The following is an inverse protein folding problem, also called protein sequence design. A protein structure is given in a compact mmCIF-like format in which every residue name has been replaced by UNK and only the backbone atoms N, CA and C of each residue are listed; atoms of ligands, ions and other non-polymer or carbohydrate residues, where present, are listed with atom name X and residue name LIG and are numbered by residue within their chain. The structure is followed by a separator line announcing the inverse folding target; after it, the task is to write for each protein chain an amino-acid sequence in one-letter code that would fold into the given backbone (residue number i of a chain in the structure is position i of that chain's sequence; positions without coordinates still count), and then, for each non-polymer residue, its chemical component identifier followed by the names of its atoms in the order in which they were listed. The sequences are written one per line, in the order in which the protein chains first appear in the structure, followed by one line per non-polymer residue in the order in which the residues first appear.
data_IF_512480947586
#
_entry.id   IF_512480947586
#
_cell.length_a   1.000
_cell.length_b   1.000
_cell.length_c   1.000
_cell.angle_alpha   90.00
_cell.angle_beta   90.00
_cell.angle_gamma   90.00
#
_symmetry.space_group_name_H-M   'P 1'
#
loop_
_entity.id
_entity.type
_entity.pdbx_description
1 polymer ?
#
# COMPACT_ATOMS: atom_id res chain seq x y z
N UNK A 1 -20.54 -10.98 0.74
CA UNK A 1 -19.59 -10.69 1.31
C UNK A 1 -17.97 -10.76 1.14
N UNK A 2 -16.98 -10.42 0.52
CA UNK A 2 -15.82 -10.96 0.42
C UNK A 2 -15.09 -10.57 1.88
N UNK A 3 -14.40 -11.81 2.03
CA UNK A 3 -13.97 -12.00 3.58
C UNK A 3 -12.29 -12.32 2.98
N UNK A 4 -11.16 -11.14 3.63
CA UNK A 4 -9.88 -11.65 3.05
C UNK A 4 -9.09 -12.81 4.29
N UNK A 5 -7.86 -12.72 3.73
CA UNK A 5 -6.96 -13.90 4.77
C UNK A 5 -6.49 -12.17 5.91
N UNK A 6 -6.13 -11.38 5.56
CA UNK A 6 -5.57 -10.49 6.35
C UNK A 6 -6.82 -9.92 7.62
N UNK A 7 -8.28 -9.48 6.93
CA UNK A 7 -9.01 -8.86 7.68
C UNK A 7 -9.69 -8.19 6.74
N UNK A 8 -10.57 -7.26 7.44
CA UNK A 8 -11.23 -5.76 6.48
C UNK A 8 -9.97 -4.66 6.00
N UNK A 9 -10.12 -5.17 4.78
CA UNK A 9 -9.31 -3.98 4.05
C UNK A 9 -9.61 -3.34 2.92
N UNK A 10 -9.38 -2.41 3.04
CA UNK A 10 -9.97 -1.09 1.83
C UNK A 10 -8.62 -1.37 0.91
N UNK A 11 -9.30 -1.56 -0.50
CA UNK A 11 -8.36 -1.68 -1.31
C UNK A 11 -7.57 -0.71 -1.89
N UNK A 12 -6.28 -0.79 -2.34
CA UNK A 12 -4.69 0.10 -1.73
C UNK A 12 -4.87 0.65 -3.55
N UNK A 13 -4.95 1.77 -4.22
CA UNK A 13 -4.42 2.49 -5.21
C UNK A 13 -3.35 1.39 -5.90
N UNK A 14 -3.48 1.25 -7.76
CA UNK A 14 -2.34 0.27 -7.78
C UNK A 14 -1.62 1.38 -8.36
N UNK A 15 -1.60 2.87 -9.12
CA UNK A 15 -0.56 3.19 -9.68
C UNK A 15 0.52 3.59 -8.83
N UNK A 16 0.13 3.46 -7.37
CA UNK A 16 1.40 3.26 -6.53
C UNK A 16 2.40 2.06 -6.28
N UNK A 17 1.84 1.42 -6.69
CA UNK A 17 2.56 -0.22 -6.33
C UNK A 17 4.02 -0.29 -7.22
N UNK A 18 4.47 0.69 -7.96
CA UNK A 18 5.88 0.97 -8.65
C UNK A 18 6.08 2.61 -8.83
N UNK A 19 7.47 2.57 -8.70
CA UNK A 19 8.10 3.80 -8.17
C UNK A 19 7.85 4.36 -10.00
N UNK A 20 6.81 5.46 -10.02
CA UNK A 20 6.68 6.11 -11.44
C UNK A 20 7.75 7.04 -11.82
N UNK A 21 9.12 7.21 -11.15
CA UNK A 21 9.83 8.31 -11.04
C UNK A 21 11.36 7.41 -11.88
N UNK A 22 11.23 6.26 -11.63
CA UNK A 22 11.96 5.17 -12.55
C UNK A 22 11.46 4.60 -13.45
N UNK A 23 12.36 4.75 -14.70
CA UNK A 23 11.54 4.42 -15.95
C UNK A 23 11.82 3.03 -16.05
N UNK A 24 12.37 2.21 -15.71
CA UNK A 24 12.31 1.14 -15.82
C UNK A 24 11.46 0.10 -14.34
N UNK A 25 10.81 0.93 -13.77
CA UNK A 25 9.24 0.61 -12.97
C UNK A 25 10.39 -0.50 -12.04
N UNK A 26 11.61 -0.90 -11.67
CA UNK A 26 12.07 -1.99 -10.56
C UNK A 26 11.65 -1.86 -9.62
N UNK A 27 11.22 -0.62 -8.74
CA UNK A 27 10.91 -0.62 -7.55
C UNK A 27 9.96 -0.79 -7.16
N UNK A 28 9.29 -1.48 -6.48
CA UNK A 28 8.13 -1.73 -6.17
C UNK A 28 7.78 -1.72 -4.27
N UNK A 29 6.58 -1.12 -3.91
CA UNK A 29 6.27 -1.35 -2.59
C UNK A 29 5.78 -2.61 -2.02
N UNK A 30 5.89 -3.08 -0.96
CA UNK A 30 5.09 -4.43 -0.49
C UNK A 30 3.53 -3.92 -0.38
N UNK A 31 2.72 -5.11 -0.85
CA UNK A 31 1.39 -4.98 -1.65
C UNK A 31 0.93 -5.32 -0.24
N UNK A 32 -0.80 -4.81 -0.13
CA UNK A 32 -1.81 -4.63 0.62
C UNK A 32 -0.88 -4.03 2.28
N UNK A 33 -2.47 -3.44 3.07
CA UNK A 33 -1.94 -3.07 4.03
C UNK A 33 -1.16 -3.58 5.25
N UNK A 34 -1.24 -5.10 4.76
CA UNK A 34 -0.54 -5.94 5.93
C UNK A 34 0.80 -6.39 5.20
N UNK A 35 1.22 -5.94 4.54
CA UNK A 35 2.56 -6.27 3.65
C UNK A 35 2.74 -7.77 3.29
N UNK A 36 1.70 -8.69 2.90
CA UNK A 36 1.32 -10.05 2.97
C UNK A 36 1.86 -10.55 1.56
N UNK A 37 2.44 -9.44 0.33
CA UNK A 37 2.34 -10.02 -0.88
C UNK A 37 3.49 -9.49 -1.24
N UNK A 38 4.90 -9.82 -1.93
CA UNK A 38 6.10 -9.18 -2.28
C UNK A 38 6.11 -8.73 -4.10
N UNK A 39 4.90 -9.59 -4.40
CA UNK A 39 4.59 -9.93 -6.42
C UNK A 39 3.07 -9.26 -6.35
N UNK A 40 3.16 -9.00 -7.64
CA UNK A 40 1.49 -8.49 -8.17
C UNK A 40 1.19 -10.16 -8.42
N UNK A 41 1.91 -11.15 -8.76
CA UNK A 41 1.52 -12.37 -9.21
C UNK A 41 1.30 -12.93 -8.02
N UNK A 42 1.41 -12.66 -6.43
CA UNK A 42 0.72 -13.26 -5.82
C UNK A 42 -0.62 -13.25 -4.88
N UNK A 43 -1.17 -11.98 -5.92
CA UNK A 43 -2.84 -11.85 -5.70
C UNK A 43 -3.36 -13.29 -6.96
N UNK A 44 -2.44 -13.98 -7.42
CA UNK A 44 -2.95 -15.45 -7.29
C UNK A 44 -3.79 -16.29 -6.45
N UNK A 45 -3.44 -15.81 -5.13
CA UNK A 45 -4.31 -16.25 -4.18
C UNK A 45 -5.61 -15.46 -3.58
N UNK A 46 -5.75 -14.84 -4.35
CA UNK A 46 -7.10 -13.73 -5.01
C UNK A 46 -7.76 -14.40 -5.37
N UNK A 47 -7.28 -14.57 -6.77
CA UNK A 47 -8.02 -15.00 -7.50
C UNK A 47 -8.93 -16.38 -7.06
N UNK A 48 -7.89 -17.21 -6.59
CA UNK A 48 -8.03 -18.55 -5.59
C UNK A 48 -9.32 -18.67 -5.00
N UNK A 49 -8.22 -17.90 -3.88
CA UNK A 49 -9.21 -18.03 -2.25
C UNK A 49 -10.38 -17.10 -2.30
N UNK A 50 -10.43 -15.91 -3.10
CA UNK A 50 -11.33 -14.95 -2.64
C UNK A 50 -12.17 -15.28 -3.78
N UNK A 51 -12.30 -14.94 -4.96
CA UNK A 51 -12.82 -14.84 -6.02
C UNK A 51 -13.23 -16.76 -6.41
N UNK A 52 -13.10 -17.43 -6.24
CA UNK A 52 -13.44 -18.68 -6.77
C UNK A 52 -12.55 -19.15 -7.97
N UNK A 53 -11.56 -18.76 -8.68
CA UNK A 53 -10.98 -18.98 -9.73
C UNK A 53 -10.28 -20.21 -9.55
N UNK A 54 -9.66 -20.43 -10.75
CA UNK A 54 -8.86 -21.68 -10.85
C UNK A 54 -7.52 -21.00 -10.69
N UNK A 55 -7.63 -19.92 -10.71
CA UNK A 55 -5.89 -18.87 -10.81
C UNK A 55 -5.30 -19.12 -12.39
N UNK A 56 -4.38 -18.67 -12.78
CA UNK A 56 -3.19 -18.50 -13.81
C UNK A 56 -2.08 -19.09 -14.06
N UNK A 57 -1.59 -19.26 -12.94
CA UNK A 57 -0.14 -20.49 -12.46
C UNK A 57 -0.56 -21.83 -12.80
N UNK A 58 0.19 -22.73 -13.74
CA UNK A 58 -0.06 -23.54 -14.32
C UNK A 58 1.10 -24.52 -14.41
N UNK A 59 1.13 -25.68 -14.86
CA UNK A 59 2.29 -26.73 -14.85
C UNK A 59 3.52 -27.07 -16.41
N UNK A 60 3.38 -27.76 -16.32
CA UNK A 60 5.25 -27.31 -17.45
C UNK A 60 3.66 -27.40 -18.77
N UNK A 61 2.82 -28.37 -18.56
CA UNK A 61 1.50 -28.46 -19.91
C UNK A 61 0.90 -27.75 -19.72
N UNK A 62 1.21 -25.93 -19.51
CA UNK A 62 0.55 -24.79 -19.62
C UNK A 62 -0.99 -24.63 -19.62
N UNK A 63 -1.64 -25.83 -18.81
CA UNK A 63 -2.87 -26.15 -18.54
C UNK A 63 -3.67 -26.17 -17.26
N UNK A 64 -3.09 -27.42 -17.17
CA UNK A 64 -2.94 -27.65 -15.38
C UNK A 64 -2.86 -26.97 -14.31
N UNK A 65 -3.87 -26.63 -13.33
CA UNK A 65 -3.08 -25.72 -12.35
C UNK A 65 -1.48 -25.97 -11.60
N UNK A 66 -0.82 -25.09 -11.14
CA UNK A 66 0.16 -25.34 -10.09
C UNK A 66 -0.88 -25.46 -8.73
N UNK A 67 -0.39 -26.16 -8.02
CA UNK A 67 -1.14 -26.07 -6.70
C UNK A 67 -0.11 -25.47 -5.68
N UNK A 68 1.28 -25.45 -5.89
CA UNK A 68 2.08 -25.21 -5.35
C UNK A 68 2.39 -23.11 -5.09
N UNK A 69 1.13 -22.59 -4.95
CA UNK A 69 1.19 -21.06 -5.08
C UNK A 69 0.68 -20.48 -3.49
N UNK A 70 2.05 -20.05 -2.94
CA UNK A 70 1.78 -19.38 -1.84
C UNK A 70 3.13 -17.83 -1.89
N UNK A 71 2.22 -17.03 -1.45
CA UNK A 71 3.03 -15.44 -1.16
C UNK A 71 4.33 -15.34 -1.17
N UNK A 72 5.17 -16.39 -0.85
CA UNK A 72 6.15 -15.84 -0.38
C UNK A 72 7.38 -16.68 -0.50
N UNK A 73 7.16 -18.58 0.08
CA UNK A 73 7.76 -19.21 0.64
C UNK A 73 6.89 -20.21 0.19
N UNK A 74 7.56 -21.26 -0.50
CA UNK A 74 9.11 -22.05 -0.92
C UNK A 74 9.75 -20.78 -2.12
N UNK A 75 8.49 -20.53 -3.47
CA UNK A 75 8.96 -20.30 -4.23
C UNK A 75 8.36 -18.99 -4.61
N UNK A 76 8.89 -17.86 -5.29
CA UNK A 76 7.97 -16.78 -6.17
C UNK A 76 7.14 -16.99 -7.18
N UNK A 77 6.14 -16.17 -7.13
CA UNK A 77 5.35 -16.60 -7.89
C UNK A 77 5.28 -15.88 -9.14
N UNK A 78 6.24 -14.63 -9.21
CA UNK A 78 7.06 -14.30 -11.01
C UNK A 78 7.00 -15.06 -11.83
N UNK A 79 7.98 -14.98 -12.32
CA UNK A 79 8.35 -15.91 -13.91
C UNK A 79 8.09 -17.55 -13.77
N UNK A 80 7.06 -17.83 -13.49
CA UNK A 80 6.62 -19.31 -13.38
C UNK A 80 5.80 -19.51 -15.02
N UNK A 81 5.02 -20.73 -14.89
CA UNK A 81 4.60 -20.88 -15.89
C UNK A 81 3.08 -20.26 -15.85
N UNK A 82 2.64 -19.51 -17.05
CA UNK A 82 0.98 -19.38 -16.58
C UNK A 82 0.12 -19.44 -17.72
N UNK A 83 -1.01 -19.50 -17.69
CA UNK A 83 -1.92 -19.67 -19.04
C UNK A 83 -1.72 -18.62 -19.53
N UNK A 84 -1.66 -18.52 -21.29
CA UNK A 84 -1.73 -17.32 -22.01
C UNK A 84 -2.48 -17.04 -22.66
N UNK A 85 -2.63 -15.71 -23.27
CA UNK A 85 -3.48 -15.08 -24.15
C UNK A 85 -2.94 -14.73 -25.32
N UNK A 86 -2.71 -15.35 -26.26
CA UNK A 86 -2.29 -14.96 -27.58
C UNK A 86 -0.88 -15.06 -27.49
N UNK A 87 -0.41 -16.01 -26.88
CA UNK A 87 1.18 -15.99 -26.48
C UNK A 87 1.50 -15.23 -25.03
N UNK A 88 1.03 -14.46 -24.87
CA UNK A 88 1.48 -13.77 -23.53
C UNK A 88 1.01 -14.58 -22.50
N UNK A 89 2.27 -14.52 -21.33
CA UNK A 89 1.67 -14.82 -19.79
C UNK A 89 0.79 -13.88 -19.08
N UNK A 90 -0.29 -14.51 -18.76
CA UNK A 90 -1.48 -13.79 -18.15
C UNK A 90 -0.76 -12.58 -16.62
N UNK A 91 -0.19 -13.37 -15.85
CA UNK A 91 0.51 -12.92 -15.15
C UNK A 91 1.44 -11.30 -15.29
N UNK A 92 2.15 -11.65 -16.27
CA UNK A 92 3.28 -11.37 -17.46
C UNK A 92 2.16 -9.75 -17.80
N UNK A 93 1.34 -10.16 -18.76
CA UNK A 93 0.16 -9.08 -19.03
C UNK A 93 -0.24 -8.32 -17.81
N UNK A 94 -0.45 -8.86 -17.32
CA UNK A 94 -1.48 -8.06 -15.88
C UNK A 94 -0.51 -7.00 -14.70
N UNK A 95 0.70 -7.92 -14.63
CA UNK A 95 1.90 -6.89 -14.05
C UNK A 95 2.51 -6.27 -14.74
N UNK A 96 2.43 -5.83 -16.25
CA UNK A 96 2.71 -5.01 -16.94
C UNK A 96 2.10 -3.46 -17.00
N UNK A 97 0.87 -3.91 -16.96
CA UNK A 97 -0.48 -3.12 -16.71
C UNK A 97 -0.73 -2.49 -15.85
N UNK A 98 -0.32 -3.10 -14.41
CA UNK A 98 -0.05 -2.13 -13.05
C UNK A 98 1.10 -1.06 -13.19
N UNK A 99 2.16 -1.92 -13.38
CA UNK A 99 3.98 -1.36 -13.54
C UNK A 99 4.28 -0.13 -14.53
N UNK A 100 3.01 0.21 -16.07
CA UNK A 100 3.10 0.80 -16.71
C UNK A 100 2.12 1.34 -17.55
N UNK A 101 0.65 0.79 -17.18
CA UNK A 101 -0.42 1.26 -17.76
C UNK A 101 -1.33 2.25 -16.92
N UNK A 102 -1.02 2.17 -15.48
CA UNK A 102 -1.79 2.57 -14.39
C UNK A 102 -1.17 4.10 -14.32
N UNK A 103 -1.71 5.08 -14.05
CA UNK A 103 -0.81 6.61 -14.40
C UNK A 103 -1.63 7.20 -12.92
N UNK A 104 -0.62 8.17 -12.27
CA UNK A 104 -0.95 8.61 -11.21
C UNK A 104 -2.14 10.23 -11.53
N UNK A 105 -3.32 10.32 -10.43
CA UNK A 105 -4.90 11.07 -11.18
C UNK A 105 -3.63 12.74 -10.80
N UNK A 106 -3.67 13.40 -11.15
CA UNK A 106 -3.51 14.89 -11.27
C UNK A 106 -3.80 15.64 -10.16
N UNK A 107 -3.37 16.43 -9.48
CA UNK A 107 -4.42 17.09 -8.63
C UNK A 107 -4.57 18.44 -9.21
N UNK A 108 -6.12 18.76 -8.72
CA UNK A 108 -6.74 19.96 -9.24
C UNK A 108 -6.25 20.96 -8.19
N UNK A 109 -5.51 20.65 -6.85
CA UNK A 109 -4.64 21.47 -6.14
C UNK A 109 -3.73 22.46 -6.46
N UNK A 110 -3.54 23.27 -6.72
CA UNK A 110 -1.94 24.12 -7.24
C UNK A 110 -1.01 24.26 -6.13
N UNK A 111 0.03 23.46 -6.20
CA UNK A 111 1.27 23.63 -5.77
C UNK A 111 1.92 24.78 -5.19
N UNK A 112 1.50 25.58 -5.80
CA UNK A 112 1.80 27.55 -5.32
C UNK A 112 0.91 28.01 -4.35
N UNK A 113 -0.35 27.24 -4.39
CA UNK A 113 -1.44 28.05 -2.93
C UNK A 113 -0.36 28.27 -1.66
N UNK A 114 -0.80 29.66 -1.02
CA UNK A 114 -0.20 29.28 -0.06
C UNK A 114 -0.26 29.06 1.74
N UNK A 115 -1.66 28.20 1.43
CA UNK A 115 -1.93 26.93 2.17
C UNK A 115 -1.21 25.43 1.92
N UNK A 116 -1.11 25.35 1.03
CA UNK A 116 -0.16 24.12 0.22
C UNK A 116 1.12 24.65 0.72
N UNK A 117 1.94 25.64 0.50
CA UNK A 117 3.32 25.77 0.30
C UNK A 117 3.51 25.87 2.13
N UNK A 118 2.51 26.23 3.12
CA UNK A 118 2.60 25.71 4.64
C UNK A 118 2.76 24.84 5.02
N UNK A 119 1.56 23.87 4.45
CA UNK A 119 1.62 22.89 4.81
C UNK A 119 2.78 21.91 4.65
N UNK A 120 3.58 21.71 3.55
CA UNK A 120 4.63 21.51 3.41
C UNK A 120 5.73 21.40 4.17
N UNK A 121 6.17 22.73 4.28
CA UNK A 121 6.62 23.05 5.53
C UNK A 121 6.44 22.58 6.92
N UNK A 122 4.85 22.43 7.24
CA UNK A 122 3.92 21.63 8.61
C UNK A 122 4.77 20.06 8.27
N UNK A 123 4.47 19.62 7.33
CA UNK A 123 4.32 18.28 7.23
C UNK A 123 5.99 17.77 7.05
N UNK A 124 6.63 18.53 6.88
CA UNK A 124 8.53 17.95 7.16
C UNK A 124 8.78 18.09 8.30
N UNK A 125 8.28 19.43 9.59
CA UNK A 125 8.44 19.84 10.96
C UNK A 125 7.91 18.61 11.44
N UNK A 126 6.70 17.96 11.17
CA UNK A 126 6.16 17.11 11.76
C UNK A 126 6.84 15.55 11.29
N UNK A 127 7.81 15.82 10.50
CA UNK A 127 8.69 14.89 10.35
C UNK A 127 7.78 13.06 9.80
N UNK A 128 6.33 13.94 8.98
CA UNK A 128 5.51 12.97 8.20
C UNK A 128 6.04 12.16 6.99
N UNK A 129 6.71 12.56 6.47
CA UNK A 129 7.93 12.13 5.19
C UNK A 129 8.20 10.93 5.95
N UNK A 130 8.97 10.85 6.90
CA UNK A 130 9.62 9.71 7.32
C UNK A 130 8.78 7.95 7.09
N UNK A 131 7.48 8.18 6.99
CA UNK A 131 6.86 7.10 6.35
C UNK A 131 6.14 7.28 5.31
N UNK A 132 5.83 8.62 4.80
CA UNK A 132 5.24 8.96 3.25
C UNK A 132 5.83 10.05 2.63
N UNK A 133 7.20 10.04 2.71
CA UNK A 133 8.26 10.48 2.12
C UNK A 133 8.43 9.57 0.55
N UNK A 134 9.95 10.08 -0.33
CA UNK A 134 10.33 9.51 -1.14
C UNK A 134 9.30 9.63 -2.07
N UNK A 135 10.29 9.14 -3.87
CA UNK A 135 9.36 9.61 -4.79
C UNK A 135 8.09 8.74 -5.16
N UNK A 136 7.66 7.75 -4.25
CA UNK A 136 6.19 7.15 -4.14
C UNK A 136 5.41 7.39 -2.92
N UNK A 137 5.57 8.83 -2.40
CA UNK A 137 5.23 9.20 -1.07
C UNK A 137 4.58 8.15 -0.16
N UNK A 138 5.65 7.15 -0.19
CA UNK A 138 5.98 6.16 0.97
C UNK A 138 7.22 5.63 0.91
N UNK A 139 7.48 5.21 2.12
CA UNK A 139 9.17 4.72 3.01
C UNK A 139 8.88 3.30 2.26
N UNK A 140 7.39 2.31 2.38
CA UNK A 140 7.38 1.08 1.77
C UNK A 140 7.98 0.29 0.41
N UNK A 141 8.94 -0.59 0.65
CA UNK A 141 9.40 -1.20 -0.61
C UNK A 141 9.94 -3.02 -0.50
N UNK A 142 9.62 -3.39 -1.39
CA UNK A 142 10.12 -4.96 -1.27
C UNK A 142 12.03 -4.73 -1.70
N UNK A 143 12.52 -5.53 -0.78
CA UNK A 143 14.19 -4.75 -0.88
C UNK A 143 14.89 -5.73 -1.30
N UNK A 144 14.07 -6.96 -1.59
CA UNK A 144 15.10 -8.19 -1.97
C UNK A 144 14.37 -8.74 -3.10
N UNK A 145 15.20 -9.67 -4.00
CA UNK A 145 14.45 -10.34 -5.09
C UNK A 145 13.74 -11.55 -4.40
N UNK A 146 11.97 -11.79 -4.49
CA UNK A 146 11.53 -12.56 -4.06
C UNK A 146 12.49 -14.54 -4.41
N UNK A 147 11.92 -15.10 -3.84
CA UNK A 147 11.20 -15.19 -2.64
C UNK A 147 12.10 -14.14 -1.67
N UNK A 148 11.62 -14.38 -0.22
CA UNK A 148 12.12 -13.39 1.02
C UNK A 148 13.38 -14.22 1.21
N UNK A 149 14.25 -13.70 1.95
CA UNK A 149 15.17 -14.31 2.86
C UNK A 149 14.74 -14.79 4.33
N UNK A 150 15.37 -15.94 5.02
CA UNK A 150 15.22 -15.92 6.05
C UNK A 150 15.34 -14.78 6.53
N UNK A 151 13.99 -14.95 8.09
CA UNK A 151 14.28 -13.19 9.17
C UNK A 151 13.35 -12.08 8.72
N UNK A 152 13.22 -12.13 7.26
CA UNK A 152 11.99 -11.16 6.64
C UNK A 152 10.71 -11.15 6.93
N UNK A 153 10.19 -12.32 6.86
CA UNK A 153 8.82 -12.45 7.45
C UNK A 153 8.64 -12.76 8.85
N UNK A 154 8.00 -11.85 9.59
CA UNK A 154 7.36 -12.22 11.15
C UNK A 154 5.43 -12.39 10.46
N UNK A 155 5.08 -13.04 11.51
CA UNK A 155 3.54 -13.58 11.12
C UNK A 155 3.06 -13.65 9.72
N UNK A 156 3.74 -13.81 8.93
CA UNK A 156 3.56 -14.02 7.68
C UNK A 156 3.36 -12.33 6.59
N UNK A 157 4.26 -11.44 7.36
CA UNK A 157 4.29 -10.09 6.98
C UNK A 157 5.54 -10.02 6.46
N UNK A 158 5.56 -8.84 5.81
CA UNK A 158 7.50 -8.14 5.61
C UNK A 158 7.19 -6.88 6.93
N UNK A 159 7.90 -7.70 7.87
CA UNK A 159 7.77 -6.59 9.26
C UNK A 159 8.82 -5.19 8.96
N UNK A 160 9.37 -5.70 8.18
CA UNK A 160 10.50 -4.17 7.96
C UNK A 160 9.19 -3.17 7.07
N UNK A 161 8.33 -3.28 6.99
CA UNK A 161 7.51 -2.72 5.91
C UNK A 161 6.12 -1.70 6.77
N UNK A 162 6.19 -2.74 7.64
CA UNK A 162 5.04 -2.01 8.78
C UNK A 162 5.42 -1.07 9.93
N UNK A 163 4.45 -0.22 10.10
CA UNK A 163 4.40 0.91 10.96
C UNK A 163 3.27 0.86 11.42
N UNK A 164 3.44 0.79 12.98
CA UNK A 164 2.60 0.64 14.60
C UNK A 164 2.57 2.17 14.75
N UNK A 165 1.76 3.23 14.66
CA UNK A 165 1.48 4.51 14.47
C UNK A 165 -0.03 4.37 15.28
N UNK A 166 -0.66 3.81 15.77
CA UNK A 166 -2.20 3.98 16.42
C UNK A 166 -3.20 3.68 16.02
N UNK A 167 -3.45 3.48 14.60
CA UNK A 167 -4.17 3.49 13.41
C UNK A 167 -4.68 1.99 13.76
N UNK A 168 -4.99 1.10 14.35
CA UNK A 168 -5.16 -0.57 14.63
C UNK A 168 -5.89 -0.40 16.10
N UNK A 169 -6.85 -0.66 15.90
CA UNK A 169 -8.07 -1.38 16.89
C UNK A 169 -9.16 -2.77 16.61
N UNK A 170 -8.03 -3.49 17.30
CA UNK A 170 -8.37 -5.19 17.19
C UNK A 170 -10.12 -5.15 17.90
N UNK A 171 -10.80 -4.47 18.20
CA UNK A 171 -12.07 -4.50 19.37
C UNK A 171 -13.17 -4.21 18.14
N UNK A 172 -12.77 -3.51 16.83
CA UNK A 172 -13.67 -3.18 15.88
C UNK A 172 -14.24 -4.33 15.23
N UNK A 173 -15.61 -4.14 15.31
CA UNK A 173 -16.49 -5.28 15.09
C UNK A 173 -16.25 -6.33 13.82
N UNK A 174 -15.74 -5.69 12.33
CA UNK A 174 -15.19 -6.35 11.00
C UNK A 174 -13.88 -6.39 11.38
N UNK A 175 -12.91 -6.65 12.26
CA UNK A 175 -11.47 -7.21 12.64
C UNK A 175 -11.28 -8.24 12.55
N UNK A 176 -11.75 -9.05 11.76
CA UNK A 176 -11.87 -10.80 11.80
C UNK A 176 -11.26 -11.43 10.46
N UNK A 177 -10.51 -12.34 10.47
CA UNK A 177 -10.07 -13.29 9.28
C UNK A 177 -11.29 -13.81 8.42
N UNK A 178 -10.67 -14.16 7.15
CA UNK A 178 -11.52 -15.17 7.02
C UNK A 178 -11.93 -16.54 7.42
N UNK A 179 -10.95 -17.07 8.37
CA UNK A 179 -11.34 -18.05 8.63
C UNK A 179 -11.42 -17.61 10.54
N UNK A 180 -12.27 -16.29 10.76
CA UNK A 180 -12.43 -16.16 12.32
C UNK A 180 -11.18 -16.10 13.37
N UNK A 181 -10.28 -15.87 12.55
CA UNK A 181 -8.62 -15.59 13.52
C UNK A 181 -8.60 -14.27 13.47
N UNK A 182 -7.74 -13.95 14.64
CA UNK A 182 -7.53 -12.40 15.13
C UNK A 182 -6.77 -11.82 14.05
N UNK A 183 -7.18 -10.73 13.11
CA UNK A 183 -6.91 -10.09 12.46
C UNK A 183 -5.21 -9.74 12.26
N UNK A 184 -5.03 -8.95 11.02
CA UNK A 184 -3.77 -8.68 10.65
C UNK A 184 -3.60 -7.22 11.47
N UNK A 185 -2.72 -6.41 12.40
CA UNK A 185 -2.46 -5.13 12.44
C UNK A 185 -1.39 -4.76 13.60
N UNK A 186 -1.59 -6.03 14.72
CA UNK A 186 -0.91 -5.36 15.75
C UNK A 186 0.36 -5.33 15.37
N UNK A 187 0.99 -5.55 14.13
CA UNK A 187 2.50 -5.07 14.18
C UNK A 187 2.65 -3.99 13.20
N UNK A 188 1.13 -3.38 12.91
CA UNK A 188 1.21 -2.29 12.14
C UNK A 188 0.50 -2.35 10.95
N UNK A 189 0.98 -1.46 10.20
CA UNK A 189 0.55 -1.29 8.54
C UNK A 189 1.72 -0.98 7.40
N UNK A 190 1.91 -1.24 6.17
CA UNK A 190 2.04 -0.81 5.42
C UNK A 190 2.01 0.39 5.19
N UNK A 191 2.98 1.58 5.47
CA UNK A 191 2.58 2.96 4.76
C UNK A 191 1.82 3.25 3.55
N UNK A 192 0.68 3.74 3.32
CA UNK A 192 0.14 4.10 1.97
C UNK A 192 0.70 4.84 1.41
N UNK A 193 0.83 4.91 -0.27
CA UNK A 193 1.44 6.09 -0.92
C UNK A 193 0.43 7.06 -0.58
N UNK A 194 0.79 8.34 -0.22
CA UNK A 194 0.20 9.63 -0.65
C UNK A 194 -0.17 10.31 -2.04
N UNK A 195 0.49 9.77 -2.91
CA UNK A 195 0.42 9.94 -4.33
C UNK A 195 -0.88 9.55 -4.83
N UNK A 196 -1.26 10.88 -5.33
CA UNK A 196 -2.95 11.59 -5.80
C UNK A 196 -3.85 11.00 -4.68
N UNK A 197 -3.75 11.07 -3.73
CA UNK A 197 -4.91 10.59 -2.14
C UNK A 197 -6.14 11.52 -2.27
N UNK A 198 -6.09 12.59 -2.80
CA UNK A 198 -6.99 13.47 -3.46
C UNK A 198 -7.78 13.01 -4.32
N UNK A 199 -7.56 11.85 -4.95
CA UNK A 199 -8.48 11.41 -6.08
C UNK A 199 -10.18 10.45 -4.83
N UNK A 200 -9.32 10.24 -4.01
CA UNK A 200 -9.90 9.10 -2.81
C UNK A 200 -10.43 10.21 -1.40
N UNK A 201 -11.58 10.87 -1.37
CA UNK A 201 -11.40 11.88 -0.77
C UNK A 201 -12.33 11.26 0.56
N UNK A 202 -12.53 10.06 0.67
CA UNK A 202 -13.46 9.49 1.80
C UNK A 202 -12.84 7.84 2.04
N UNK A 203 -13.58 7.08 3.17
CA UNK A 203 -12.73 5.79 3.57
C UNK A 203 -11.34 5.70 3.80
N UNK A 204 -10.50 6.59 4.54
CA UNK A 204 -9.14 6.50 5.06
C UNK A 204 -9.49 5.35 5.93
N UNK A 205 -7.62 4.97 6.03
CA UNK A 205 -7.20 4.04 6.97
C UNK A 205 -7.52 2.44 6.95
N UNK A 206 -6.92 1.48 6.87
CA UNK A 206 -6.62 0.37 6.40
C UNK A 206 -8.17 -0.61 6.39
N UNK A 207 -9.39 -0.11 7.17
CA UNK A 207 -10.94 -0.38 7.05
C UNK A 207 -11.76 0.51 6.69
N UNK A 208 -11.25 1.54 6.14
CA UNK A 208 -12.02 2.45 5.80
C UNK A 208 -12.75 3.46 6.91
N UNK A 209 -12.34 3.51 8.12
CA UNK A 209 -13.26 4.03 9.30
C UNK A 209 -13.56 5.42 9.37
N UNK A 210 -12.08 6.04 8.48
CA UNK A 210 -12.42 8.13 8.53
C UNK A 210 -12.94 8.57 7.19
N UNK A 211 -13.63 9.56 7.19
CA UNK A 211 -14.11 9.81 5.92
C UNK A 211 -13.70 11.16 5.78
N UNK A 212 -12.65 11.71 6.37
CA UNK A 212 -11.73 12.88 5.86
C UNK A 212 -10.46 12.75 6.76
N UNK A 213 -9.13 13.53 5.50
CA UNK A 213 -7.94 13.70 6.19
C UNK A 213 -7.76 14.30 7.20
N UNK A 214 -8.55 15.40 7.88
CA UNK A 214 -9.10 15.85 8.83
C UNK A 214 -8.94 15.02 10.36
N UNK A 215 -10.18 14.14 9.88
CA UNK A 215 -9.94 13.21 10.91
C UNK A 215 -8.88 11.91 10.90
N UNK A 216 -8.23 12.16 10.11
CA UNK A 216 -6.46 11.10 10.07
C UNK A 216 -5.63 12.19 11.10
N UNK A 217 -5.85 13.20 10.86
CA UNK A 217 -4.94 14.38 11.46
C UNK A 217 -5.55 14.67 13.11
N UNK A 218 -6.96 13.82 12.90
CA UNK A 218 -7.10 13.95 14.42
C UNK A 218 -6.48 12.97 15.53
N UNK A 219 -6.13 11.91 14.86
CA UNK A 219 -5.42 11.02 15.84
C UNK A 219 -3.81 11.18 15.81
N UNK A 220 -3.60 11.76 17.53
CA UNK A 220 -2.69 12.12 18.13
C UNK A 220 -1.65 11.38 17.83
N UNK A 221 -1.47 9.93 17.96
CA UNK A 221 -0.52 9.38 17.76
C UNK A 221 -0.09 8.96 16.29
N UNK A 222 -0.90 9.31 15.45
CA UNK A 222 -0.37 8.91 13.89
C UNK A 222 0.48 9.87 13.55
N UNK A 223 -0.37 11.28 13.70
CA UNK A 223 -0.13 12.93 13.45
C UNK A 223 1.78 12.87 14.37
N UNK A 224 1.81 12.94 15.35
CA UNK A 224 3.47 13.10 15.84
C UNK A 224 4.47 11.53 16.27
N UNK A 225 3.75 10.43 15.49
CA UNK A 225 4.80 9.51 15.26
C UNK A 225 6.10 9.51 14.43
N UNK A 226 6.14 10.80 13.42
CA UNK A 226 7.40 10.95 13.13
C UNK A 226 8.47 11.41 14.19
N UNK A 227 7.76 12.30 15.29
CA UNK A 227 8.81 12.93 16.05
C UNK A 227 8.63 12.47 17.65
N UNK A 228 8.37 10.92 17.33
CA UNK A 228 8.59 10.51 18.44
C UNK A 228 7.65 10.31 19.59
N UNK A 229 6.29 11.08 19.58
CA UNK A 229 5.38 11.66 19.69
C UNK A 229 4.81 12.58 20.62
N UNK A 230 6.15 13.11 19.84
CA UNK A 230 5.89 15.04 20.22
C UNK A 230 4.77 15.78 19.02
N UNK A 231 4.20 16.40 19.78
CA UNK A 231 2.65 16.61 19.24
C UNK A 231 3.55 18.29 18.25
N UNK A 232 3.48 18.16 17.26
CA UNK A 232 3.84 19.75 16.70
C UNK A 232 2.44 20.33 15.97
N UNK A 233 1.54 19.69 15.70
CA UNK A 233 0.36 20.28 14.73
C UNK A 233 -1.12 20.11 16.19
N UNK A 234 -0.71 21.00 17.04
CA UNK A 234 -1.83 21.04 18.09
C UNK A 234 -3.13 22.26 17.43
N UNK A 235 -2.20 22.83 16.43
CA UNK A 235 -3.36 23.94 15.89
C UNK A 235 -4.12 23.19 14.69
N UNK A 236 -5.65 23.40 14.71
CA UNK A 236 -6.26 23.25 13.81
C UNK A 236 -5.58 23.92 12.45
N UNK A 237 -5.50 25.08 12.50
CA UNK A 237 -5.67 25.72 10.94
C UNK A 237 -4.43 25.12 10.36
N UNK A 238 -3.29 24.50 11.29
CA UNK A 238 -2.05 23.93 10.29
C UNK A 238 -1.99 22.62 10.27
N UNK A 239 -3.24 21.71 10.86
CA UNK A 239 -3.76 20.71 10.08
C UNK A 239 -4.68 20.66 9.09
N UNK A 240 -5.25 21.59 8.72
CA UNK A 240 -5.33 22.25 7.36
C UNK A 240 -5.13 22.53 6.44
N UNK A 241 -3.68 22.99 6.78
CA UNK A 241 -3.15 23.33 6.13
C UNK A 241 -2.06 21.98 5.60
N UNK A 242 -1.44 21.36 5.97
CA UNK A 242 -1.04 20.01 6.04
C UNK A 242 -2.47 18.80 5.11
N UNK A 243 -3.13 18.88 4.96
CA UNK A 243 -4.13 18.83 4.28
C UNK A 243 -4.30 18.72 3.44
N UNK A 244 -4.45 20.46 3.14
CA UNK A 244 -4.31 20.87 1.69
C UNK A 244 -2.77 20.73 0.72
N UNK A 245 -1.91 20.17 1.55
CA UNK A 245 -0.68 19.96 1.08
C UNK A 245 -0.85 18.50 0.33
N UNK A 246 -1.04 17.87 1.93
CA UNK A 246 -1.28 16.39 1.09
C UNK A 246 -2.45 16.07 0.25
N UNK A 247 -3.30 16.89 -0.27
CA UNK A 247 -4.46 17.08 -1.42
C UNK A 247 -4.11 17.64 -2.77
N UNK A 248 -2.75 18.45 -2.41
CA UNK A 248 -2.13 19.05 -3.77
C UNK A 248 -1.07 17.45 -4.21
N UNK A 249 -0.70 16.45 -3.52
CA UNK A 249 0.61 15.52 -3.78
C UNK A 249 -0.35 14.98 -5.02
N UNK A 250 0.49 15.21 -5.96
CA UNK A 250 0.80 14.10 -7.55
C UNK A 250 1.74 14.15 -8.21
N UNK A 251 1.92 13.64 -9.43
CA UNK A 251 3.69 12.97 -10.45
C UNK A 251 4.40 13.74 -10.27
N UNK A 252 3.69 15.15 -10.32
CA UNK A 252 4.32 16.74 -10.15
C UNK A 252 5.01 17.04 -9.25
N UNK A 253 4.16 17.05 -8.25
CA UNK A 253 5.13 17.18 -7.09
C UNK A 253 6.17 16.68 -6.11
N UNK A 254 7.24 17.53 -6.30
CA UNK A 254 8.64 17.22 -5.57
C UNK A 254 8.98 16.25 -4.58
N UNK A 255 9.31 15.43 -4.33
CA UNK A 255 9.54 14.16 -3.54
C UNK A 255 10.32 15.03 -2.30
N UNK A 256 9.47 14.63 -0.85
CA UNK A 256 10.44 14.98 0.35
C UNK A 256 11.47 13.98 0.47
N UNK A 257 12.39 13.75 0.81
CA UNK A 257 13.45 12.73 0.91
C UNK A 257 13.33 12.05 3.00
#
# INVERSE_FOLDING_TARGET
MWIFAAGPRRTVPQHTDFDQTDPDRTTQRALNWSAIFDEEEDFELNIRGVSGGLGIIVLADGVSQDTNVQAFTPLANANRNQLKVRGVGGWDALKAFVQFGIRAPISPVAAGEPDVVAGRALFQAANCQLCHGGPQWTSSRVRYTPPPGAGVLVNGQIISELKNVGTFNSAFFNEVRATAAAPLGADGFNPPSLLSLFAFPETFLHNGALNSLDAVLDNVTHRSAGTGGVDTLTNAADRSKVVRFIQSIDASTPPIP
#
